data_IF_012167250685
#
_entry.id   IF_012167250685
#
_cell.length_a   1.000
_cell.length_b   1.000
_cell.length_c   1.000
_cell.angle_alpha   90.00
_cell.angle_beta   90.00
_cell.angle_gamma   90.00
#
_symmetry.space_group_name_H-M   'P 1'
#
loop_
_entity.id
_entity.type
_entity.pdbx_description
1 polymer ?
#
# COMPACT_ATOMS: atom_id res chain seq x y z
N UNK A 1 -32.78 21.92 -32.69
CA UNK A 1 -31.55 20.78 -32.42
C UNK A 1 -31.59 20.82 -31.28
N UNK A 2 -31.75 19.74 -30.33
CA UNK A 2 -31.08 19.50 -29.07
C UNK A 2 -29.84 19.09 -29.30
N UNK A 3 -28.40 19.29 -28.79
CA UNK A 3 -27.18 19.32 -28.77
C UNK A 3 -27.26 17.53 -27.77
N UNK A 4 -26.78 16.99 -28.98
CA UNK A 4 -26.56 15.73 -28.12
C UNK A 4 -25.56 15.95 -27.23
N UNK A 5 -25.53 15.57 -25.64
CA UNK A 5 -24.81 15.55 -24.81
C UNK A 5 -23.34 14.84 -25.13
N UNK A 6 -22.15 15.04 -25.49
CA UNK A 6 -21.44 14.28 -25.50
C UNK A 6 -21.30 13.08 -24.48
N UNK A 7 -21.09 11.91 -25.05
CA UNK A 7 -21.22 10.60 -24.14
C UNK A 7 -19.78 10.86 -23.26
N UNK A 8 -20.65 10.77 -21.80
CA UNK A 8 -20.07 10.79 -21.05
C UNK A 8 -18.35 9.59 -20.97
N UNK A 9 -17.24 10.19 -20.29
CA UNK A 9 -15.93 10.09 -20.25
C UNK A 9 -16.09 8.56 -19.41
N UNK A 10 -15.47 7.94 -19.31
CA UNK A 10 -15.39 6.81 -18.41
C UNK A 10 -14.56 7.53 -17.33
N UNK A 11 -13.83 8.20 -17.07
CA UNK A 11 -13.46 8.95 -15.99
C UNK A 11 -14.39 10.08 -15.14
N UNK A 12 -14.96 10.89 -15.96
CA UNK A 12 -16.51 11.42 -15.05
C UNK A 12 -17.60 10.30 -14.50
N UNK A 13 -17.66 9.06 -15.46
CA UNK A 13 -18.73 8.17 -14.66
C UNK A 13 -18.17 7.50 -13.38
N UNK A 14 -16.54 7.30 -13.54
CA UNK A 14 -15.48 6.67 -12.31
C UNK A 14 -16.10 7.79 -11.16
N UNK A 15 -15.81 8.74 -11.32
CA UNK A 15 -16.02 9.84 -10.19
C UNK A 15 -17.07 10.22 -10.27
N UNK A 16 -18.19 10.61 -10.64
CA UNK A 16 -19.53 10.17 -10.17
C UNK A 16 -20.07 9.49 -9.13
N UNK A 17 -19.39 7.98 -9.44
CA UNK A 17 -19.70 6.48 -9.08
C UNK A 17 -19.24 6.57 -7.49
N UNK A 18 -17.87 7.12 -7.31
CA UNK A 18 -17.16 7.25 -6.15
C UNK A 18 -17.97 8.61 -5.30
N UNK A 19 -18.07 9.53 -6.13
CA UNK A 19 -18.57 11.02 -5.18
C UNK A 19 -20.03 10.35 -4.79
N UNK A 20 -21.04 10.22 -5.56
CA UNK A 20 -22.55 9.37 -5.29
C UNK A 20 -22.36 8.01 -3.86
N UNK A 21 -21.26 7.35 -3.77
CA UNK A 21 -21.23 6.18 -3.00
C UNK A 21 -20.50 7.16 -1.61
N UNK A 22 -19.65 8.49 -2.03
CA UNK A 22 -19.15 9.14 -0.46
C UNK A 22 -20.32 9.78 -0.03
N UNK A 23 -21.03 9.91 -0.83
CA UNK A 23 -22.44 11.06 -0.45
C UNK A 23 -23.39 9.96 0.79
N UNK A 24 -23.60 9.00 0.18
CA UNK A 24 -24.94 8.11 0.57
C UNK A 24 -24.73 8.17 2.32
N UNK A 25 -24.42 8.69 2.95
CA UNK A 25 -24.36 8.93 4.82
C UNK A 25 -24.81 10.28 4.79
N UNK A 26 -25.04 10.87 4.06
CA UNK A 26 -25.22 12.67 4.33
C UNK A 26 -26.66 12.99 3.39
N UNK A 27 -27.13 11.46 2.78
CA UNK A 27 -28.82 12.13 2.05
C UNK A 27 -29.92 10.61 2.56
N UNK A 28 -30.83 11.59 3.07
CA UNK A 28 -31.87 10.45 3.95
C UNK A 28 -32.58 9.42 2.83
N UNK A 29 -31.86 9.22 1.33
CA UNK A 29 -32.32 8.29 0.46
C UNK A 29 -31.16 7.24 -0.10
N UNK A 30 -30.16 6.57 0.84
CA UNK A 30 -29.40 5.87 0.95
C UNK A 30 -29.60 4.55 -0.46
N UNK A 31 -30.68 3.84 -0.22
CA UNK A 31 -30.86 2.76 -1.14
C UNK A 31 -30.65 3.67 -2.73
N UNK A 32 -31.12 4.57 -2.81
CA UNK A 32 -31.34 4.80 -4.29
C UNK A 32 -29.77 5.58 -4.94
N UNK A 33 -28.89 5.89 -3.79
CA UNK A 33 -27.98 6.69 -4.02
C UNK A 33 -27.01 5.46 -3.90
N UNK A 34 -26.88 4.54 -3.33
CA UNK A 34 -26.22 3.59 -3.66
C UNK A 34 -26.56 2.57 -5.19
N UNK A 35 -27.80 2.52 -5.56
CA UNK A 35 -27.80 2.11 -6.67
C UNK A 35 -27.07 3.03 -7.77
N UNK A 36 -27.41 3.87 -7.93
CA UNK A 36 -26.96 5.30 -8.63
C UNK A 36 -25.36 5.06 -8.90
N UNK A 37 -24.48 4.91 -7.68
CA UNK A 37 -23.09 4.86 -7.87
C UNK A 37 -22.84 3.61 -8.43
N UNK A 38 -23.23 2.43 -8.35
CA UNK A 38 -23.21 1.31 -8.98
C UNK A 38 -23.47 1.18 -10.11
N UNK A 39 -24.77 1.89 -10.62
CA UNK A 39 -24.93 1.93 -11.90
C UNK A 39 -24.22 2.82 -12.58
N UNK A 40 -23.34 4.32 -12.34
CA UNK A 40 -22.05 4.92 -12.96
C UNK A 40 -21.14 3.75 -12.94
N UNK A 41 -20.56 3.03 -11.63
CA UNK A 41 -19.78 2.31 -11.76
C UNK A 41 -19.54 1.06 -12.66
N UNK A 42 -20.90 0.70 -13.17
CA UNK A 42 -20.62 -0.09 -14.20
C UNK A 42 -20.70 0.24 -15.63
N UNK A 43 -21.30 1.38 -16.02
CA UNK A 43 -20.91 2.24 -17.20
C UNK A 43 -19.36 2.97 -17.53
N UNK A 44 -18.76 2.89 -15.95
CA UNK A 44 -17.66 3.14 -16.56
C UNK A 44 -16.61 1.70 -16.49
N UNK A 45 -16.75 1.16 -16.17
CA UNK A 45 -16.35 -0.38 -16.53
C UNK A 45 -16.71 -0.83 -17.72
N UNK A 46 -17.52 -0.84 -18.32
CA UNK A 46 -18.38 -0.56 -19.55
C UNK A 46 -17.81 0.27 -20.43
N UNK A 47 -17.33 1.52 -20.39
CA UNK A 47 -16.70 2.83 -21.68
C UNK A 47 -15.27 2.03 -21.57
N UNK A 48 -14.63 1.71 -20.35
CA UNK A 48 -12.95 1.42 -20.27
C UNK A 48 -13.33 0.20 -21.42
N UNK A 49 -13.98 -0.88 -21.37
CA UNK A 49 -14.30 -2.25 -21.95
C UNK A 49 -14.32 -1.94 -23.51
N UNK A 50 -15.36 -1.32 -23.66
CA UNK A 50 -15.83 -0.50 -25.18
C UNK A 50 -14.17 0.02 -26.02
N UNK A 51 -13.48 1.18 -25.09
CA UNK A 51 -12.53 1.19 -25.62
C UNK A 51 -11.04 0.34 -25.99
N UNK A 52 -11.42 -0.69 -24.89
CA UNK A 52 -10.22 -1.94 -24.84
C UNK A 52 -10.29 -2.73 -26.44
N UNK A 53 -12.01 -3.00 -26.47
CA UNK A 53 -12.08 -4.12 -27.82
C UNK A 53 -12.12 -2.95 -29.47
N UNK A 54 -12.22 -1.71 -29.66
CA UNK A 54 -12.09 -1.04 -30.17
C UNK A 54 -10.50 -0.61 -30.79
N UNK A 55 -9.83 -1.78 -30.23
CA UNK A 55 -8.01 -1.81 -31.26
C UNK A 55 -7.24 -0.87 -30.22
N UNK A 56 -7.64 0.01 -29.27
CA UNK A 56 -6.12 1.03 -29.09
C UNK A 56 -6.63 1.29 -27.75
N UNK A 57 -6.68 0.88 -26.47
CA UNK A 57 -6.34 1.52 -25.29
C UNK A 57 -5.48 2.85 -25.13
N UNK A 58 -6.38 3.66 -25.01
CA UNK A 58 -5.37 5.25 -24.84
C UNK A 58 -4.54 5.03 -23.62
N UNK A 59 -3.25 5.22 -24.22
CA UNK A 59 -2.08 5.54 -22.87
C UNK A 59 -2.10 6.92 -22.32
N UNK A 60 -3.49 7.21 -22.32
CA UNK A 60 -3.73 8.91 -21.56
C UNK A 60 -3.35 9.27 -20.14
N UNK A 61 -3.52 10.12 -19.65
CA UNK A 61 -3.87 10.72 -18.57
C UNK A 61 -5.31 9.87 -17.76
N UNK A 62 -6.65 10.25 -18.49
CA UNK A 62 -8.06 10.28 -18.87
C UNK A 62 -7.85 8.68 -18.21
N UNK A 63 -7.47 8.12 -19.50
CA UNK A 63 -7.93 6.33 -19.29
C UNK A 63 -6.78 6.08 -17.77
N UNK A 64 -6.00 5.94 -17.43
CA UNK A 64 -4.98 5.77 -16.68
C UNK A 64 -6.02 6.32 -14.82
N UNK A 65 -6.27 7.91 -15.21
CA UNK A 65 -7.40 7.77 -13.91
C UNK A 65 -8.35 7.22 -13.96
N UNK A 66 -9.20 6.90 -15.00
CA UNK A 66 -10.46 6.47 -14.47
C UNK A 66 -10.54 5.10 -14.12
N UNK A 67 -9.04 4.00 -14.38
CA UNK A 67 -9.15 2.83 -14.02
C UNK A 67 -8.54 2.93 -12.35
N UNK A 68 -7.57 3.57 -12.13
CA UNK A 68 -7.29 3.96 -10.70
C UNK A 68 -8.37 4.76 -9.90
N UNK A 69 -9.42 5.08 -10.21
CA UNK A 69 -10.75 5.92 -9.33
C UNK A 69 -11.43 4.67 -9.37
N UNK A 70 -11.97 3.97 -10.94
CA UNK A 70 -12.87 2.43 -10.51
C UNK A 70 -11.99 2.00 -9.24
N UNK A 71 -10.63 1.11 -9.75
CA UNK A 71 -10.29 0.63 -8.68
C UNK A 71 -10.32 0.87 -7.11
N UNK A 72 -10.54 2.56 -6.66
CA UNK A 72 -10.35 3.08 -5.46
C UNK A 72 -11.85 3.31 -4.85
N UNK A 73 -13.07 3.00 -5.79
CA UNK A 73 -13.93 2.71 -5.60
C UNK A 73 -14.70 1.25 -5.24
N UNK A 74 -13.50 0.01 -5.65
CA UNK A 74 -13.68 -0.84 -5.50
C UNK A 74 -13.01 -1.31 -4.36
N UNK A 75 -11.75 -0.76 -3.99
CA UNK A 75 -11.12 -0.88 -2.96
C UNK A 75 -12.32 -0.33 -1.38
N UNK A 76 -12.57 1.06 -1.57
CA UNK A 76 -13.43 1.69 -0.39
C UNK A 76 -14.86 1.08 -0.49
N UNK A 77 -15.61 1.11 -1.19
CA UNK A 77 -17.14 0.42 -1.57
C UNK A 77 -17.28 -0.62 -1.94
N UNK A 78 -16.47 -1.71 -2.54
CA UNK A 78 -16.97 -2.99 -2.92
C UNK A 78 -15.73 -3.97 -2.16
N UNK A 79 -15.06 -3.76 -1.31
CA UNK A 79 -14.49 -4.21 -0.69
C UNK A 79 -13.19 -5.14 -0.96
N UNK A 80 -12.77 -4.96 -2.23
CA UNK A 80 -11.64 -5.84 -2.27
C UNK A 80 -10.67 -5.60 -1.69
N UNK A 81 -9.63 -6.79 -1.33
CA UNK A 81 -8.36 -7.33 -0.45
C UNK A 81 -7.11 -6.60 -0.88
N UNK A 82 -7.05 -7.09 -2.37
CA UNK A 82 -5.86 -6.93 -2.96
C UNK A 82 -5.83 -5.72 -4.20
N UNK A 83 -4.50 -5.22 -3.73
CA UNK A 83 -4.19 -3.49 -4.42
C UNK A 83 -4.25 -3.99 -6.40
N UNK A 84 -5.12 -3.52 -7.00
CA UNK A 84 -5.05 -3.30 -8.43
C UNK A 84 -5.01 -5.01 -8.50
N UNK A 85 -5.80 -5.76 -8.17
CA UNK A 85 -5.90 -7.28 -8.63
C UNK A 85 -6.57 -7.29 -10.19
N UNK A 86 -7.72 -6.60 -9.86
CA UNK A 86 -8.26 -7.32 -11.41
C UNK A 86 -7.86 -6.30 -12.39
N UNK A 87 -7.46 -5.50 -12.23
CA UNK A 87 -6.72 -4.07 -13.20
C UNK A 87 -4.97 -4.31 -13.59
N UNK A 88 -4.17 -5.33 -12.96
CA UNK A 88 -2.83 -5.30 -12.92
C UNK A 88 -2.19 -5.38 -14.57
N UNK A 89 -2.97 -6.41 -15.07
CA UNK A 89 -2.99 -5.98 -16.94
C UNK A 89 -2.66 -4.84 -17.50
N UNK A 90 -4.22 -4.38 -17.28
CA UNK A 90 -4.47 -2.53 -17.90
C UNK A 90 -3.97 -1.96 -16.94
N UNK A 91 -3.11 -2.24 -15.88
CA UNK A 91 -2.24 -0.92 -15.59
C UNK A 91 -1.07 -1.42 -16.21
N UNK A 92 -0.43 -2.43 -16.15
CA UNK A 92 0.73 -2.94 -16.59
C UNK A 92 1.49 -2.39 -18.23
N UNK A 93 0.38 -2.76 -19.11
CA UNK A 93 0.33 -1.97 -20.38
C UNK A 93 -0.25 -0.75 -20.52
N UNK A 94 -0.69 0.07 -19.74
CA UNK A 94 -1.07 1.60 -19.92
C UNK A 94 0.51 2.19 -19.03
N UNK A 95 0.97 1.53 -18.10
CA UNK A 95 2.57 2.19 -18.11
C UNK A 95 3.58 2.01 -18.88
N UNK A 96 3.63 0.84 -19.50
CA UNK A 96 4.36 0.59 -20.61
C UNK A 96 4.44 1.09 -21.60
N UNK A 97 2.56 1.60 -22.44
CA UNK A 97 2.65 2.12 -22.79
C UNK A 97 3.16 3.65 -23.22
N UNK A 98 3.07 4.85 -21.84
CA UNK A 98 3.48 5.70 -21.62
C UNK A 98 5.04 5.60 -21.45
N UNK A 99 5.59 4.59 -21.19
CA UNK A 99 6.73 4.93 -20.72
C UNK A 99 7.38 5.65 -19.91
N UNK A 100 8.83 5.80 -19.85
CA UNK A 100 9.40 6.75 -18.27
C UNK A 100 8.58 8.46 -18.59
N UNK A 101 9.02 8.86 -19.93
CA UNK A 101 8.21 10.28 -20.36
C UNK A 101 6.90 10.74 -19.67
N UNK A 102 6.21 9.66 -18.70
CA UNK A 102 5.23 10.24 -18.48
C UNK A 102 5.69 10.84 -16.93
N UNK A 103 6.66 10.51 -16.51
CA UNK A 103 6.91 11.31 -15.02
C UNK A 103 7.69 12.97 -15.40
N UNK A 104 7.55 13.06 -16.54
CA UNK A 104 8.09 14.68 -16.40
C UNK A 104 6.78 15.67 -16.70
N UNK A 105 5.81 15.30 -16.80
CA UNK A 105 4.72 15.67 -16.53
C UNK A 105 4.17 16.03 -15.07
N UNK A 106 3.42 17.14 -14.37
CA UNK A 106 3.25 17.17 -13.25
C UNK A 106 1.82 15.82 -13.14
N UNK A 107 0.95 15.91 -13.88
CA UNK A 107 -0.37 14.87 -13.76
C UNK A 107 -0.14 13.49 -13.70
N UNK A 108 1.13 13.25 -15.04
CA UNK A 108 1.40 12.13 -15.50
C UNK A 108 2.56 11.55 -14.15
N UNK A 109 3.36 12.14 -13.57
CA UNK A 109 4.12 11.93 -12.35
C UNK A 109 3.17 11.82 -10.87
N UNK A 110 2.32 12.21 -10.93
CA UNK A 110 1.17 12.34 -9.91
C UNK A 110 0.47 11.08 -10.22
N UNK A 111 0.24 10.56 -11.58
CA UNK A 111 -0.68 9.29 -12.09
C UNK A 111 0.27 8.22 -11.72
N UNK A 112 1.77 8.45 -12.02
CA UNK A 112 2.67 7.13 -11.80
C UNK A 112 3.12 6.78 -10.38
N UNK A 113 3.18 7.97 -9.93
CA UNK A 113 3.28 7.75 -8.26
C UNK A 113 2.49 6.83 -7.57
N UNK A 114 0.97 7.31 -7.53
CA UNK A 114 -0.24 6.68 -7.23
C UNK A 114 -0.60 5.14 -7.83
N UNK A 115 0.10 5.23 -9.00
CA UNK A 115 -0.07 3.59 -9.59
C UNK A 115 0.85 2.17 -8.93
N UNK A 116 2.46 3.14 -9.30
CA UNK A 116 3.49 2.66 -8.39
C UNK A 116 3.51 2.56 -6.87
N UNK A 117 3.71 3.15 -6.22
CA UNK A 117 3.16 2.68 -4.95
C UNK A 117 2.16 1.46 -4.72
N UNK A 118 1.15 1.77 -5.27
CA UNK A 118 0.14 0.57 -5.14
C UNK A 118 0.50 -0.98 -5.85
N UNK A 119 1.20 -0.75 -6.89
CA UNK A 119 2.17 -1.72 -7.24
C UNK A 119 3.00 -2.20 -6.77
N UNK A 120 3.47 -1.78 -6.06
CA UNK A 120 4.84 -1.62 -5.31
C UNK A 120 4.47 -2.65 -3.83
N UNK A 121 3.63 -2.10 -3.36
CA UNK A 121 2.82 -2.94 -2.23
C UNK A 121 2.75 -4.35 -2.31
N UNK A 122 1.52 -4.48 -3.40
CA UNK A 122 1.21 -5.36 -4.23
C UNK A 122 2.70 -6.79 -4.57
N UNK A 123 3.71 -5.81 -5.35
CA UNK A 123 4.88 -6.65 -5.21
C UNK A 123 5.63 -7.18 -4.23
N UNK A 124 6.00 -6.27 -3.37
CA UNK A 124 6.62 -6.68 -2.23
C UNK A 124 6.20 -7.98 -1.29
N UNK A 125 4.21 -7.69 -1.25
CA UNK A 125 3.73 -8.50 -0.61
C UNK A 125 3.85 -10.25 -1.44
N UNK A 126 3.66 -10.01 -2.47
CA UNK A 126 3.96 -11.26 -3.71
C UNK A 126 5.47 -11.66 -3.95
N UNK A 127 6.30 -10.61 -3.55
CA UNK A 127 8.01 -10.91 -3.32
C UNK A 127 7.39 -11.04 -5.57
N UNK A 128 7.27 -10.19 -5.93
CA UNK A 128 7.18 -10.26 -7.69
C UNK A 128 8.05 -9.05 -7.67
N UNK A 129 9.00 -9.49 -9.37
CA UNK A 129 9.87 -8.20 -9.74
C UNK A 129 9.22 -6.82 -10.18
N UNK A 130 9.74 -6.17 -10.18
CA UNK A 130 9.44 -4.89 -10.53
C UNK A 130 9.05 -5.03 -11.92
N UNK A 131 8.27 -3.95 -12.73
CA UNK A 131 8.11 -3.81 -14.31
C UNK A 131 9.35 -2.50 -14.94
N UNK A 132 9.86 -3.30 -16.26
CA UNK A 132 10.57 -2.71 -16.56
C UNK A 132 10.49 -1.25 -16.87
N UNK A 133 9.13 -0.67 -16.87
CA UNK A 133 8.61 0.87 -17.11
C UNK A 133 8.82 1.33 -15.64
N UNK A 134 8.76 0.90 -14.74
CA UNK A 134 9.17 1.17 -12.97
C UNK A 134 10.38 1.48 -12.86
N UNK A 135 11.88 0.42 -13.50
CA UNK A 135 13.00 0.95 -13.39
C UNK A 135 13.70 1.80 -14.24
N UNK A 136 12.76 2.15 -15.38
CA UNK A 136 13.12 3.05 -16.26
C UNK A 136 12.51 4.51 -15.70
N UNK A 137 11.87 4.63 -14.89
CA UNK A 137 11.69 6.23 -14.33
C UNK A 137 12.30 6.06 -13.12
N UNK A 138 13.06 5.55 -12.82
CA UNK A 138 13.98 5.67 -11.44
C UNK A 138 15.15 7.06 -11.80
N UNK A 139 15.81 6.77 -13.13
CA UNK A 139 16.39 7.59 -13.53
C UNK A 139 16.04 9.28 -13.52
N UNK A 140 14.74 9.31 -13.84
CA UNK A 140 13.98 10.59 -13.85
C UNK A 140 13.22 10.94 -12.66
N UNK A 141 13.18 10.40 -11.61
CA UNK A 141 12.95 10.85 -10.43
C UNK A 141 13.58 12.02 -9.83
N UNK A 142 13.54 12.47 -8.69
CA UNK A 142 13.80 13.75 -7.74
C UNK A 142 14.32 13.09 -6.44
N UNK A 143 15.30 12.32 -6.40
CA UNK A 143 15.85 11.71 -5.07
C UNK A 143 16.41 12.43 -3.67
N UNK A 144 15.69 13.31 -4.11
CA UNK A 144 15.88 14.71 -3.03
C UNK A 144 14.54 14.76 -2.32
N UNK A 145 13.67 14.39 -2.60
CA UNK A 145 11.86 14.29 -2.32
C UNK A 145 12.17 12.98 -1.33
N UNK A 146 11.53 13.00 0.01
CA UNK A 146 11.81 11.40 0.43
C UNK A 146 10.80 10.52 -0.19
N UNK A 147 9.37 10.70 -0.30
CA UNK A 147 8.57 10.08 -0.89
C UNK A 147 8.92 9.22 -1.85
N UNK A 148 9.85 10.19 -3.37
CA UNK A 148 10.32 9.40 -4.36
C UNK A 148 11.69 8.79 -4.14
N UNK A 149 12.59 8.77 -3.56
CA UNK A 149 13.85 7.96 -2.90
C UNK A 149 13.40 6.74 -2.05
N UNK A 150 11.94 6.38 -1.53
CA UNK A 150 11.58 5.68 -0.94
C UNK A 150 10.76 4.57 -1.86
N UNK A 151 10.20 5.12 -2.92
CA UNK A 151 9.67 4.33 -4.08
C UNK A 151 11.29 4.02 -4.85
N UNK A 152 12.61 4.53 -5.18
CA UNK A 152 13.63 3.83 -6.05
C UNK A 152 13.89 3.00 -4.82
N UNK A 153 14.25 2.74 -3.65
CA UNK A 153 14.71 2.23 -2.33
C UNK A 153 13.81 0.64 -2.61
N UNK A 154 12.60 1.01 -2.54
CA UNK A 154 12.15 -0.15 -2.96
C UNK A 154 11.93 -1.06 -3.94
N UNK A 155 12.29 0.03 -5.04
CA UNK A 155 12.26 -1.01 -6.59
C UNK A 155 13.65 -2.03 -6.50
N UNK A 156 14.76 -1.41 -5.84
CA UNK A 156 15.57 -2.37 -5.98
C UNK A 156 15.67 -3.30 -4.69
N UNK A 157 15.23 -3.10 -3.80
CA UNK A 157 14.63 -3.91 -2.26
C UNK A 157 13.95 -5.13 -3.36
N UNK A 158 12.83 -4.73 -4.00
CA UNK A 158 11.98 -5.88 -5.04
C UNK A 158 12.81 -6.52 -5.68
N UNK A 159 14.01 -6.21 -6.40
CA UNK A 159 14.65 -7.09 -7.37
C UNK A 159 15.28 -7.93 -6.91
N UNK A 160 15.66 -7.51 -5.38
CA UNK A 160 16.58 -8.92 -4.88
C UNK A 160 15.68 -9.83 -4.09
N UNK A 161 14.35 -9.12 -4.01
CA UNK A 161 13.48 -9.96 -3.33
C UNK A 161 12.78 -11.34 -4.05
N UNK A 162 12.63 -10.45 -5.60
CA UNK A 162 12.57 -11.73 -6.66
C UNK A 162 13.45 -13.03 -6.84
N UNK A 163 14.58 -11.72 -6.85
CA UNK A 163 16.07 -12.86 -6.91
C UNK A 163 16.08 -13.90 -5.99
N UNK A 164 16.37 -13.76 -4.72
CA UNK A 164 16.03 -14.93 -3.65
C UNK A 164 14.88 -16.11 -3.55
N UNK A 165 13.28 -15.27 -3.94
CA UNK A 165 12.41 -16.41 -4.10
C UNK A 165 12.84 -17.22 -4.97
N UNK A 166 13.24 -16.99 -6.23
CA UNK A 166 13.27 -17.61 -7.45
C UNK A 166 14.94 -18.70 -7.14
N UNK A 167 15.86 -18.24 -6.39
CA UNK A 167 16.50 -19.09 -5.55
C UNK A 167 16.89 -19.87 -4.53
N UNK A 168 16.17 -19.67 -3.60
CA UNK A 168 15.35 -20.72 -3.13
C UNK A 168 14.18 -21.63 -3.12
N UNK A 169 13.67 -21.36 -4.22
CA UNK A 169 12.37 -22.39 -4.88
C UNK A 169 13.23 -23.10 -5.98
N UNK A 170 14.55 -23.31 -6.15
CA UNK A 170 15.75 -24.20 -7.11
C UNK A 170 15.88 -25.48 -6.11
N UNK A 171 15.93 -25.25 -4.93
CA UNK A 171 16.31 -26.12 -3.98
C UNK A 171 17.71 -26.52 -4.25
N UNK A 172 18.65 -25.94 -5.08
CA UNK A 172 20.33 -25.77 -4.67
C UNK A 172 20.79 -24.66 -4.88
N UNK A 173 20.39 -23.91 -3.59
CA UNK A 173 21.78 -22.87 -3.68
C UNK A 173 22.86 -23.22 -2.57
N UNK A 174 24.16 -22.66 -3.59
CA UNK A 174 25.39 -22.60 -2.51
C UNK A 174 25.39 -22.11 -1.25
N UNK A 175 25.88 -22.31 -0.40
CA UNK A 175 25.97 -21.82 0.81
C UNK A 175 26.41 -19.95 0.52
N UNK A 176 27.84 -19.69 -0.29
CA UNK A 176 28.45 -18.91 -0.88
C UNK A 176 27.22 -17.81 -1.38
N UNK A 177 26.04 -18.22 -2.25
CA UNK A 177 24.95 -17.88 -2.70
C UNK A 177 24.28 -17.02 -1.68
N UNK A 178 23.81 -17.67 -0.49
CA UNK A 178 23.05 -17.85 0.17
C UNK A 178 23.84 -16.52 0.81
N UNK A 179 25.03 -16.75 1.50
CA UNK A 179 26.58 -15.23 2.21
C UNK A 179 25.81 -13.84 1.00
N UNK A 180 25.95 -14.08 -0.07
CA UNK A 180 25.75 -12.98 -1.44
C UNK A 180 24.49 -12.75 -0.69
N UNK A 181 23.64 -13.43 -1.18
CA UNK A 181 21.63 -12.73 -0.67
C UNK A 181 21.71 -12.05 0.78
N UNK A 182 22.20 -12.27 1.90
CA UNK A 182 22.35 -12.02 3.08
C UNK A 182 23.13 -10.18 2.56
N UNK A 183 23.96 -10.18 2.49
CA UNK A 183 24.79 -9.24 2.47
C UNK A 183 23.91 -8.02 1.41
N UNK A 184 23.49 -8.83 0.43
CA UNK A 184 22.49 -7.71 -0.48
C UNK A 184 20.77 -7.35 0.56
N UNK A 185 20.49 -7.96 1.35
CA UNK A 185 18.99 -8.08 2.03
C UNK A 185 19.89 -6.47 2.96
N UNK A 186 20.51 -7.11 3.83
CA UNK A 186 21.14 -6.45 4.77
C UNK A 186 21.54 -4.83 4.29
N UNK A 187 22.30 -4.59 3.38
CA UNK A 187 23.08 -3.49 2.51
C UNK A 187 21.03 -2.44 2.01
N UNK A 188 20.50 -3.07 1.46
CA UNK A 188 18.85 -2.51 1.72
C UNK A 188 18.23 -1.95 3.32
N UNK A 189 18.21 -2.98 4.12
CA UNK A 189 17.88 -2.66 5.32
C UNK A 189 18.64 -1.59 5.31
N UNK A 190 20.09 -1.40 5.50
CA UNK A 190 21.25 -0.47 5.88
C UNK A 190 20.57 1.02 5.62
N UNK A 191 20.36 1.17 3.87
CA UNK A 191 19.66 1.90 2.90
C UNK A 191 18.29 2.67 3.62
N UNK A 192 17.71 1.80 3.81
CA UNK A 192 15.92 2.01 4.03
C UNK A 192 16.78 2.71 5.35
N UNK A 193 17.08 2.36 6.36
CA UNK A 193 17.41 3.22 7.90
C UNK A 193 18.07 4.26 7.70
N UNK A 194 19.13 4.30 6.10
CA UNK A 194 19.85 5.93 6.28
C UNK A 194 18.78 6.57 5.91
N UNK A 195 17.65 6.35 5.04
CA UNK A 195 16.59 7.43 4.44
C UNK A 195 15.84 7.56 5.72
N UNK A 196 15.66 6.97 6.65
CA UNK A 196 14.72 7.14 7.72
C UNK A 196 15.39 8.33 8.71
N UNK A 197 16.94 8.00 9.04
CA UNK A 197 17.35 9.10 9.63
C UNK A 197 17.63 10.35 8.91
N UNK A 198 17.40 10.14 7.72
CA UNK A 198 17.66 11.64 7.00
C UNK A 198 16.53 12.50 6.97
N UNK A 199 15.09 11.95 7.34
CA UNK A 199 13.94 12.52 7.33
C UNK A 199 13.83 14.10 8.10
N UNK A 200 13.12 14.70 7.75
CA UNK A 200 12.65 15.76 8.30
C UNK A 200 12.16 15.65 10.09
N UNK A 201 12.23 16.58 10.93
CA UNK A 201 11.73 16.02 12.20
C UNK A 201 10.10 15.98 11.60
N UNK A 202 9.39 16.94 10.86
CA UNK A 202 7.90 16.51 10.89
C UNK A 202 7.21 15.69 10.10
N UNK A 203 8.31 14.10 10.19
CA UNK A 203 7.91 13.05 9.42
C UNK A 203 8.29 12.27 10.53
N UNK A 204 8.68 12.69 11.97
CA UNK A 204 8.35 11.57 12.94
C UNK A 204 6.90 11.93 13.86
N UNK A 205 6.44 10.41 13.74
CA UNK A 205 5.16 10.22 14.23
C UNK A 205 4.98 10.86 15.60
N UNK A 206 3.91 11.05 16.23
CA UNK A 206 3.88 11.00 17.98
C UNK A 206 2.99 9.91 18.12
N UNK A 207 3.39 8.75 18.86
CA UNK A 207 3.19 7.79 19.56
C UNK A 207 2.15 8.24 21.12
N UNK A 208 1.12 7.98 21.02
CA UNK A 208 0.24 8.38 21.95
C UNK A 208 -0.77 7.16 22.33
N UNK A 209 -1.52 7.64 23.85
CA UNK A 209 -2.40 6.61 24.51
C UNK A 209 -3.76 7.12 23.87
N UNK A 210 -4.75 6.04 23.24
CA UNK A 210 -6.10 6.96 22.66
C UNK A 210 -7.20 7.55 24.17
N UNK A 211 -6.55 6.88 24.98
CA UNK A 211 -7.51 7.00 26.20
C UNK A 211 -7.00 8.30 26.97
N UNK A 212 -6.18 9.51 26.66
CA UNK A 212 -5.55 10.48 26.65
C UNK A 212 -6.31 11.12 26.18
N UNK A 213 -6.91 11.09 24.84
CA UNK A 213 -7.93 12.07 24.41
C UNK A 213 -9.41 11.59 24.38
N UNK A 214 -9.54 11.94 24.86
CA UNK A 214 -11.28 11.41 24.74
C UNK A 214 -12.52 11.70 24.02
N UNK A 215 -11.80 13.46 23.17
CA UNK A 215 -12.20 13.68 22.11
C UNK A 215 -13.09 12.61 20.67
N UNK A 216 -11.49 11.84 20.79
CA UNK A 216 -11.30 11.05 19.70
C UNK A 216 -11.18 9.75 20.34
N UNK A 217 -11.33 9.47 20.93
CA UNK A 217 -11.61 7.74 21.91
C UNK A 217 -13.56 7.56 21.61
N UNK A 218 -13.83 8.77 22.22
CA UNK A 218 -15.87 8.73 22.10
C UNK A 218 -15.80 8.29 20.32
N UNK A 219 -15.23 9.26 19.79
CA UNK A 219 -15.79 9.07 18.35
C UNK A 219 -14.84 7.48 17.67
N UNK A 220 -14.12 6.68 18.54
CA UNK A 220 -13.79 5.68 17.92
C UNK A 220 -14.49 4.52 18.20
N UNK A 221 -14.89 4.73 19.86
CA UNK A 221 -15.44 3.72 20.34
C UNK A 221 -17.35 4.03 19.93
N UNK A 222 -17.79 5.00 19.74
CA UNK A 222 -19.14 5.36 18.81
C UNK A 222 -19.56 4.23 18.02
N UNK A 223 -18.51 3.97 17.34
CA UNK A 223 -18.99 2.73 16.56
C UNK A 223 -17.77 1.73 16.94
N UNK A 224 -18.71 0.11 16.70
CA UNK A 224 -17.92 -0.84 17.26
C UNK A 224 -16.42 -1.08 16.07
N UNK A 225 -15.75 -0.07 16.00
CA UNK A 225 -14.66 -0.62 15.49
C UNK A 225 -13.08 -0.50 16.04
N UNK A 226 -12.29 -1.81 15.23
CA UNK A 226 -11.02 -2.45 15.93
C UNK A 226 -10.55 -1.38 16.03
N UNK A 227 -10.31 -1.09 17.59
CA UNK A 227 -9.07 0.18 18.54
C UNK A 227 -7.81 -0.91 18.47
N UNK A 228 -6.94 -0.46 19.20
CA UNK A 228 -5.66 -0.24 19.57
C UNK A 228 -5.73 0.68 20.85
N UNK A 229 -4.98 0.46 21.96
CA UNK A 229 -4.59 1.21 22.53
C UNK A 229 -4.02 2.25 22.75
N UNK A 230 -2.69 2.28 21.78
CA UNK A 230 -1.48 2.93 21.87
C UNK A 230 -2.20 3.29 19.84
N UNK A 231 -1.79 4.40 19.31
CA UNK A 231 -1.58 4.97 17.88
C UNK A 231 -0.76 5.89 17.73
N UNK A 232 0.15 5.99 16.27
CA UNK A 232 0.89 6.72 16.17
C UNK A 232 0.07 7.26 14.52
N UNK A 233 0.04 8.57 15.26
CA UNK A 233 -0.37 10.01 14.26
C UNK A 233 0.80 10.74 13.87
N UNK A 234 0.46 10.79 12.47
CA UNK A 234 1.59 11.75 11.45
C UNK A 234 1.15 13.71 11.68
N UNK A 235 1.49 14.02 11.11
CA UNK A 235 1.31 15.79 10.61
C UNK A 235 0.54 15.81 9.14
N UNK A 236 0.61 14.53 8.47
CA UNK A 236 0.04 14.08 7.08
C UNK A 236 -0.23 12.86 6.76
N UNK A 237 -1.59 12.46 6.36
CA UNK A 237 -1.82 11.31 5.72
C UNK A 237 -0.98 10.38 4.69
N UNK A 238 -0.66 11.53 4.09
CA UNK A 238 0.20 10.81 2.82
C UNK A 238 2.15 10.60 3.52
N UNK A 239 2.19 11.88 4.60
CA UNK A 239 3.48 11.38 5.54
C UNK A 239 3.38 9.21 6.20
N UNK A 240 2.07 9.59 6.66
CA UNK A 240 1.54 8.30 7.13
C UNK A 240 1.61 7.05 6.23
N UNK A 241 1.10 7.57 5.23
CA UNK A 241 0.88 6.41 3.75
C UNK A 241 2.51 5.80 3.20
N UNK A 242 3.46 7.06 3.51
CA UNK A 242 4.61 6.88 3.13
C UNK A 242 5.46 6.08 4.02
N UNK A 243 5.71 6.36 5.24
CA UNK A 243 6.12 5.73 6.54
C UNK A 243 5.50 4.32 6.58
N UNK A 244 4.27 4.05 6.65
CA UNK A 244 3.40 2.49 6.54
C UNK A 244 3.98 2.21 5.25
N UNK A 245 4.35 2.80 3.94
CA UNK A 245 5.07 2.04 3.13
C UNK A 245 6.47 1.13 3.57
N UNK A 246 7.49 2.20 4.06
CA UNK A 246 8.59 2.19 4.48
C UNK A 246 8.53 1.13 5.10
N UNK A 247 7.68 0.92 5.82
CA UNK A 247 7.36 -0.46 7.00
C UNK A 247 7.34 -1.86 6.23
N UNK A 248 6.58 -1.30 5.19
CA UNK A 248 5.86 -2.96 4.49
C UNK A 248 7.15 -3.27 3.90
N UNK A 249 8.06 -2.12 3.69
CA UNK A 249 9.33 -2.99 2.58
C UNK A 249 10.26 -3.63 3.49
N UNK A 250 10.18 -3.14 4.64
CA UNK A 250 11.07 -3.61 6.01
C UNK A 250 10.91 -4.93 6.22
N UNK A 251 9.30 -4.79 6.64
CA UNK A 251 8.79 -6.00 7.16
C UNK A 251 9.29 -7.24 5.70
N UNK A 252 8.74 -7.16 4.50
CA UNK A 252 9.03 -8.19 3.39
C UNK A 252 10.59 -8.50 3.19
N UNK A 253 11.60 -7.76 3.03
CA UNK A 253 13.04 -7.89 3.44
C UNK A 253 13.92 -8.73 4.42
N UNK A 254 13.35 -7.98 5.66
CA UNK A 254 13.24 -9.10 7.17
C UNK A 254 12.71 -10.56 6.79
N UNK A 255 11.60 -10.18 6.39
CA UNK A 255 11.15 -12.01 6.26
C UNK A 255 11.79 -12.91 5.37
N UNK A 256 11.86 -12.27 4.35
CA UNK A 256 12.85 -13.42 3.08
C UNK A 256 14.40 -13.49 3.84
N UNK A 257 14.80 -12.46 4.52
CA UNK A 257 16.64 -13.03 5.27
C UNK A 257 15.93 -13.86 6.40
N UNK A 258 14.90 -14.19 6.93
CA UNK A 258 14.98 -15.22 8.18
C UNK A 258 14.26 -16.00 7.13
N UNK A 259 13.85 -16.60 6.10
CA UNK A 259 14.00 -17.43 5.25
C UNK A 259 15.27 -17.88 4.60
N UNK A 260 16.09 -17.07 3.98
CA UNK A 260 17.32 -17.50 3.83
C UNK A 260 18.22 -17.97 5.12
N UNK A 261 18.06 -17.43 6.22
CA UNK A 261 18.96 -17.42 7.71
C UNK A 261 18.49 -18.99 7.78
N UNK A 262 16.75 -19.69 7.42
CA UNK A 262 16.69 -20.56 7.85
C UNK A 262 17.41 -21.72 7.09
N UNK A 263 17.23 -21.28 5.59
CA UNK A 263 17.91 -22.53 4.88
C UNK A 263 19.42 -22.85 4.92
N UNK A 264 20.23 -21.75 5.04
CA UNK A 264 21.73 -21.15 5.63
C UNK A 264 21.39 -22.83 7.18
N UNK A 265 20.82 -22.11 8.22
CA UNK A 265 20.79 -22.93 9.05
C UNK A 265 20.84 -24.72 9.19
N UNK A 266 19.87 -24.79 8.10
CA UNK A 266 19.26 -26.52 7.82
C UNK A 266 20.94 -27.14 6.59
N UNK A 267 21.80 -26.10 6.49
CA UNK A 267 22.84 -26.76 6.10
C UNK A 267 24.47 -26.15 6.46
N UNK A 268 24.35 -25.47 7.55
CA UNK A 268 25.50 -25.52 8.70
C UNK A 268 25.95 -26.91 8.95
N UNK A 269 27.22 -27.10 9.11
CA UNK A 269 27.82 -28.21 9.16
C UNK A 269 27.94 -28.45 11.30
N UNK A 270 28.05 -27.34 11.80
CA UNK A 270 28.59 -27.46 13.15
C UNK A 270 27.48 -26.59 14.07
N UNK A 271 27.53 -26.71 15.36
CA UNK A 271 26.26 -26.92 16.28
C UNK A 271 26.13 -24.77 16.67
N UNK A 272 28.07 -24.71 16.60
CA UNK A 272 27.74 -23.51 17.05
C UNK A 272 27.49 -21.88 15.98
N UNK A 273 27.67 -22.17 14.67
CA UNK A 273 27.03 -21.92 13.55
C UNK A 273 25.70 -21.68 13.33
N UNK A 274 24.65 -22.69 13.73
CA UNK A 274 23.35 -23.35 13.74
C UNK A 274 23.03 -22.08 14.89
N UNK A 275 23.57 -22.52 16.11
CA UNK A 275 23.24 -21.13 17.14
C UNK A 275 23.46 -19.76 16.61
N UNK A 276 24.69 -19.69 15.90
CA UNK A 276 24.13 -18.02 15.63
C UNK A 276 23.82 -17.57 14.52
N UNK A 277 23.11 -18.58 13.68
CA UNK A 277 22.03 -18.25 13.16
C UNK A 277 20.53 -18.10 13.58
N UNK A 278 20.41 -18.69 14.96
CA UNK A 278 19.48 -18.89 15.38
C UNK A 278 19.06 -17.63 16.33
N UNK A 279 20.40 -16.93 16.58
CA UNK A 279 20.11 -15.60 17.43
C UNK A 279 19.81 -14.49 16.44
N UNK A 280 20.32 -14.00 14.86
CA UNK A 280 20.05 -13.69 14.31
C UNK A 280 18.77 -14.20 13.97
N UNK A 281 17.97 -14.81 13.17
CA UNK A 281 16.57 -15.46 13.54
C UNK A 281 15.82 -14.63 14.37
N UNK A 282 16.45 -14.55 15.50
CA UNK A 282 14.87 -14.29 16.73
C UNK A 282 15.27 -12.66 17.01
N UNK A 283 16.31 -11.97 16.76
CA UNK A 283 16.63 -10.75 16.16
C UNK A 283 16.10 -10.25 15.20
N UNK A 284 15.75 -10.79 14.15
CA UNK A 284 14.60 -10.44 13.23
C UNK A 284 13.12 -10.90 13.40
N UNK A 285 12.58 -12.09 13.85
CA UNK A 285 11.49 -12.44 14.13
C UNK A 285 10.58 -10.98 15.68
N UNK A 286 11.80 -10.69 16.38
CA UNK A 286 11.54 -9.87 17.42
C UNK A 286 11.21 -8.37 16.76
N UNK A 287 12.35 -8.35 15.83
CA UNK A 287 11.88 -6.78 14.67
C UNK A 287 11.11 -6.76 14.04
N UNK A 288 10.79 -7.65 13.50
CA UNK A 288 9.17 -8.04 12.77
C UNK A 288 8.21 -7.80 13.56
N UNK A 289 7.97 -8.44 14.62
CA UNK A 289 7.12 -8.14 15.80
C UNK A 289 6.37 -6.52 15.86
N UNK A 290 7.39 -5.88 15.88
CA UNK A 290 7.67 -4.36 16.58
C UNK A 290 7.20 -3.97 15.40
N UNK A 291 7.63 -3.68 14.06
CA UNK A 291 7.16 -3.31 12.82
C UNK A 291 5.75 -3.63 12.87
N UNK A 292 5.27 -5.04 12.75
CA UNK A 292 4.20 -4.90 12.67
C UNK A 292 2.79 -4.68 13.93
N UNK A 293 3.67 -4.33 15.10
CA UNK A 293 3.09 -3.52 16.44
C UNK A 293 2.53 -1.69 15.70
N UNK A 294 3.70 -1.20 15.24
CA UNK A 294 3.50 0.02 14.12
C UNK A 294 2.46 0.06 13.68
N UNK A 295 2.34 -0.95 12.14
CA UNK A 295 1.80 -0.91 10.97
C UNK A 295 -0.30 -1.42 11.43
N UNK A 296 -0.12 -2.25 12.76
CA UNK A 296 -1.40 -1.95 13.14
C UNK A 296 -2.15 -0.82 14.22
N UNK A 297 -1.00 -0.52 14.92
CA UNK A 297 -1.16 0.57 15.32
C UNK A 297 -1.35 2.23 14.55
N UNK A 298 -1.01 2.22 13.86
CA UNK A 298 -1.24 3.08 12.67
C UNK A 298 -2.33 3.15 11.29
N UNK A 299 -3.27 2.10 11.73
CA UNK A 299 -4.32 2.03 10.85
C UNK A 299 -5.64 2.47 11.34
N UNK A 300 -5.40 3.15 13.18
CA UNK A 300 -6.92 3.29 13.93
C UNK A 300 -6.27 5.14 13.43
N UNK A 301 -5.70 5.62 12.93
CA UNK A 301 -5.77 7.01 12.79
C UNK A 301 -6.10 7.17 11.27
N UNK A 302 -5.40 6.13 10.79
CA UNK A 302 -5.81 6.26 9.20
C UNK A 302 -7.31 6.55 8.93
N UNK A 303 -8.00 5.24 9.50
CA UNK A 303 -9.98 5.35 9.40
C UNK A 303 -10.69 6.29 9.91
N UNK A 304 -9.58 6.80 11.17
CA UNK A 304 -10.27 8.10 11.73
C UNK A 304 -10.14 9.27 11.22
N UNK A 305 -9.23 9.34 9.74
CA UNK A 305 -8.70 10.29 9.60
C UNK A 305 -8.29 11.59 10.58
N UNK A 306 -7.22 10.80 11.27
CA UNK A 306 -6.48 11.39 12.43
C UNK A 306 -5.04 12.36 11.77
N UNK A 307 -5.00 13.26 12.09
CA UNK A 307 -3.32 13.66 11.85
C UNK A 307 -3.29 14.99 13.15
N UNK A 308 -2.30 15.48 13.00
CA UNK A 308 -1.24 16.39 13.95
C UNK A 308 -1.98 17.43 13.03
N UNK A 309 -2.06 18.72 14.52
CA UNK A 309 -2.68 20.02 13.77
C UNK A 309 -0.91 20.58 14.24
N UNK A 310 -0.98 22.47 13.34
CA UNK A 310 0.43 22.69 13.76
C UNK A 310 1.11 22.92 15.00
N UNK A 311 0.50 22.69 16.18
CA UNK A 311 0.68 22.59 17.81
C UNK A 311 1.00 21.50 17.92
N UNK A 312 0.90 19.88 17.38
CA UNK A 312 1.17 18.70 17.52
C UNK A 312 0.22 18.26 18.41
N UNK A 313 -1.04 18.48 18.33
CA UNK A 313 -1.97 17.75 19.29
C UNK A 313 -2.94 17.17 17.56
N UNK A 314 -3.65 16.10 18.52
CA UNK A 314 -4.78 15.31 17.59
C UNK A 314 -5.49 15.73 17.07
N UNK A 315 -5.71 15.63 15.83
CA UNK A 315 -7.29 16.56 15.60
C UNK A 315 -7.73 15.46 14.55
N UNK A 316 -9.28 15.60 13.87
CA UNK A 316 -10.26 15.03 12.99
C UNK A 316 -9.89 15.75 11.71
N UNK A 317 -9.46 15.17 10.19
CA UNK A 317 -9.57 15.65 9.37
C UNK A 317 -10.80 14.95 7.98
N UNK A 318 -11.42 13.79 8.59
CA UNK A 318 -12.58 13.54 7.38
C UNK A 318 -12.39 12.96 6.21
N UNK A 319 -11.01 12.85 6.01
CA UNK A 319 -10.32 12.32 4.92
C UNK A 319 -10.79 10.98 4.40
N UNK A 320 -11.75 10.16 3.75
CA UNK A 320 -11.85 8.95 3.57
C UNK A 320 -10.91 8.20 2.44
N UNK A 321 -10.28 9.12 1.46
CA UNK A 321 -8.87 8.77 1.03
C UNK A 321 -7.61 7.74 2.15
N UNK A 322 -8.22 8.13 3.47
CA UNK A 322 -7.08 7.26 4.17
C UNK A 322 -7.57 5.84 4.49
N UNK A 323 -8.92 5.74 4.03
CA UNK A 323 -9.38 3.76 4.03
C UNK A 323 -8.34 3.39 2.93
N UNK A 324 -8.09 3.68 2.12
CA UNK A 324 -7.45 3.07 1.08
C UNK A 324 -6.14 2.90 1.67
N UNK A 325 -5.44 3.63 2.60
CA UNK A 325 -4.03 3.55 2.85
C UNK A 325 -4.34 2.67 3.85
N UNK A 326 -5.28 2.45 4.96
CA UNK A 326 -5.44 1.43 5.83
C UNK A 326 -5.78 0.27 5.25
N UNK A 327 -5.94 -0.12 3.94
CA UNK A 327 -6.27 -1.40 3.27
C UNK A 327 -5.01 -1.71 2.54
N UNK A 328 -4.78 -1.26 2.16
CA UNK A 328 -2.66 -1.19 1.85
C UNK A 328 -1.39 -1.68 2.88
N UNK A 329 -2.15 -1.16 4.50
CA UNK A 329 -1.74 -1.59 5.44
C UNK A 329 -2.16 -3.40 5.79
N UNK A 330 -3.49 -3.17 5.74
CA UNK A 330 -4.45 -4.58 6.08
C UNK A 330 -3.69 -5.49 5.28
N UNK A 331 -3.30 -5.87 4.09
CA UNK A 331 -3.14 -6.38 3.17
C UNK A 331 -1.63 -6.68 3.10
N UNK A 332 -0.74 -5.99 3.10
CA UNK A 332 0.56 -5.93 3.73
C UNK A 332 0.49 -6.98 4.74
N UNK A 333 0.09 -6.79 6.02
CA UNK A 333 0.10 -7.84 7.51
C UNK A 333 -0.20 -9.07 6.54
N UNK A 334 -1.60 -8.92 6.34
CA UNK A 334 -2.08 -10.18 6.11
C UNK A 334 -1.16 -11.40 5.33
N UNK A 335 -0.33 -10.61 3.66
CA UNK A 335 0.30 -11.68 3.08
C UNK A 335 2.02 -12.03 3.68
N UNK A 336 2.16 -11.30 4.42
CA UNK A 336 4.05 -11.30 5.73
C UNK A 336 3.53 -12.70 6.09
N UNK A 337 4.29 -12.85 5.29
CA UNK A 337 4.63 -14.75 6.08
C UNK A 337 5.28 -15.05 7.51
N UNK A 338 5.60 -13.96 8.16
CA UNK A 338 6.44 -13.89 9.61
C UNK A 338 5.95 -13.53 10.66
N UNK A 339 4.38 -12.64 9.89
CA UNK A 339 3.93 -11.92 10.94
C UNK A 339 2.88 -12.83 11.63
N UNK A 340 2.37 -12.40 12.95
CA UNK A 340 1.78 -13.09 14.17
C UNK A 340 0.52 -13.28 13.68
N UNK A 341 -0.67 -14.79 14.16
CA UNK A 341 -1.97 -14.45 13.74
C UNK A 341 -2.81 -13.45 14.49
N UNK A 342 -2.16 -12.92 15.70
CA UNK A 342 -3.21 -11.70 16.03
C UNK A 342 -2.86 -10.46 15.64
N UNK A 343 -2.05 -10.20 14.62
CA UNK A 343 -1.65 -9.09 13.61
C UNK A 343 -2.68 -9.00 13.39
N UNK A 344 -2.96 -10.09 12.60
CA UNK A 344 -3.30 -10.83 11.22
C UNK A 344 -5.39 -10.70 11.35
N UNK A 345 -5.36 -11.24 12.59
CA UNK A 345 -6.68 -11.26 13.30
C UNK A 345 -7.14 -10.17 13.27
N UNK A 346 -6.51 -9.01 13.99
CA UNK A 346 -6.20 -7.66 13.96
C UNK A 346 -7.08 -6.98 12.28
N UNK A 347 -6.26 -7.49 11.54
CA UNK A 347 -6.31 -6.55 10.29
C UNK A 347 -7.52 -7.73 9.33
N UNK A 348 -8.43 -8.31 9.73
CA UNK A 348 -9.32 -8.91 9.16
C UNK A 348 -10.28 -8.49 10.22
N UNK A 349 -10.67 -8.27 11.41
CA UNK A 349 -11.33 -7.57 12.16
C UNK A 349 -12.44 -6.02 11.40
N UNK A 350 -10.88 -5.56 10.65
CA UNK A 350 -10.28 -3.73 10.65
C UNK A 350 -11.06 -3.89 8.96
N UNK A 351 -11.33 -4.97 8.42
CA UNK A 351 -11.61 -5.65 6.60
C UNK A 351 -13.09 -5.54 7.50
N UNK A 352 -13.48 -6.31 8.19
CA UNK A 352 -14.97 -6.84 8.34
C UNK A 352 -15.98 -5.55 8.64
N UNK A 353 -14.90 -4.53 9.33
CA UNK A 353 -15.72 -3.72 9.83
C UNK A 353 -15.68 -2.05 8.88
N UNK A 354 -14.72 -2.09 8.31
CA UNK A 354 -14.65 -1.66 7.06
C UNK A 354 -15.80 -1.89 6.09
N UNK A 355 -16.02 -2.95 6.27
CA UNK A 355 -17.34 -4.01 5.24
C UNK A 355 -18.17 -3.36 5.81
N UNK A 356 -18.56 -3.89 7.14
CA UNK A 356 -20.42 -2.94 7.36
C UNK A 356 -20.36 -1.50 7.40
N UNK A 357 -19.06 -0.76 7.28
CA UNK A 357 -19.54 0.67 7.70
C UNK A 357 -19.68 1.10 6.23
N UNK A 358 -18.54 0.56 4.77
CA UNK A 358 -18.77 1.46 4.11
C UNK A 358 -19.20 0.29 2.47
N UNK A 359 -19.36 -0.62 3.09
CA UNK A 359 -20.16 -1.87 1.67
C UNK A 359 -21.14 -1.59 1.10
N UNK A 360 -21.03 -1.21 -0.25
CA UNK A 360 -22.64 -0.99 -1.18
C UNK A 360 -23.14 -2.37 -1.69
N UNK A 361 -22.29 -3.27 -1.35
CA UNK A 361 -22.83 -4.68 -1.79
C UNK A 361 -23.35 -5.67 0.05
#
# INVERSE_FOLDING_TARGET
MKAKAAPASALNLAVEAFALANARHLLSSNGKITQMALSRYGASLAAVRRTIMHGKLPSDDMMLMAILTIDMFEIVFMVREEPLKLHSNAIEYLLAARGAGQVLSPIGHALYRMTNRRLQVRQLGLELSPLSVQLACIDLLDLSNPSQSLGAIHLRAQQTLATSRSQLSCGSTAWEDLEHLVWRIEGHLDESQHWQDSLNPSWVPKRIRLSDHPDIFDIFTSSPMPITSQVWIYQDPVISHDMNFFYQGQLALRSMLMDILATMRSLAPDQLERAKLDQQIETHKTTISLIADILVESITPLLGSVELNDEGEPCLTGRKITWCFARGVCWALQQAKRVSVEHKAFTYRVEDWMRRMNGIL
#
